data_IF_659041778107
#
_entry.id   IF_659041778107
#
_cell.length_a   1.000
_cell.length_b   1.000
_cell.length_c   1.000
_cell.angle_alpha   90.00
_cell.angle_beta   90.00
_cell.angle_gamma   90.00
#
_symmetry.space_group_name_H-M   'P 1'
#
loop_
_entity.id
_entity.type
_entity.pdbx_description
1 polymer ?
#
# COMPACT_ATOMS: atom_id res chain seq x y z
N UNK A 1 15.39 14.20 -2.07
CA UNK A 1 14.23 13.72 -3.14
C UNK A 1 12.82 13.93 -2.18
N UNK A 2 11.89 15.07 -2.89
CA UNK A 2 10.41 15.62 -2.44
C UNK A 2 9.72 14.20 -3.39
N UNK A 3 9.05 13.25 -2.71
CA UNK A 3 8.06 12.54 -3.82
C UNK A 3 6.92 13.33 -3.30
N UNK A 4 5.79 14.11 -4.24
CA UNK A 4 4.38 14.15 -4.55
C UNK A 4 3.37 12.95 -5.05
N UNK A 5 3.76 12.16 -6.05
CA UNK A 5 2.62 11.44 -6.20
C UNK A 5 3.43 9.97 -6.42
N UNK A 6 3.07 8.89 -6.30
CA UNK A 6 2.56 7.39 -6.93
C UNK A 6 1.85 6.83 -7.60
N UNK A 7 1.74 6.74 -9.13
CA UNK A 7 1.04 6.13 -9.72
C UNK A 7 1.23 4.49 -10.18
N UNK A 8 0.32 3.90 -10.64
CA UNK A 8 1.01 2.41 -11.08
C UNK A 8 0.10 2.00 -12.39
N UNK A 9 0.22 1.29 -13.02
CA UNK A 9 -0.08 1.07 -14.67
C UNK A 9 0.47 -0.60 -15.04
N UNK A 10 0.11 -1.71 -15.06
CA UNK A 10 0.58 -3.07 -15.84
C UNK A 10 1.65 -3.64 -15.16
N UNK A 11 1.16 -3.53 -13.68
CA UNK A 11 2.40 -4.10 -12.66
C UNK A 11 3.50 -3.27 -12.52
N UNK A 12 3.54 -1.88 -12.99
CA UNK A 12 4.64 -0.92 -12.47
C UNK A 12 4.21 0.20 -11.59
N UNK A 13 4.79 0.62 -10.59
CA UNK A 13 5.01 1.32 -9.86
C UNK A 13 5.85 2.73 -10.44
N UNK A 14 5.31 4.19 -10.43
CA UNK A 14 5.56 5.14 -10.76
C UNK A 14 5.79 5.83 -9.57
N UNK A 15 7.59 6.65 -8.89
CA UNK A 15 7.08 7.90 -8.49
C UNK A 15 7.43 9.23 -8.95
N UNK A 16 6.69 10.40 -8.46
CA UNK A 16 7.41 11.50 -9.63
C UNK A 16 7.30 12.98 -8.48
N UNK A 17 8.18 13.53 -8.41
CA UNK A 17 8.39 14.78 -7.65
C UNK A 17 9.51 15.58 -8.06
N UNK A 18 9.49 16.79 -7.51
CA UNK A 18 10.67 18.38 -8.15
C UNK A 18 11.98 17.71 -7.90
N UNK A 19 12.74 17.66 -8.90
CA UNK A 19 14.21 17.68 -8.38
C UNK A 19 14.65 19.08 -8.31
N UNK A 20 15.34 19.26 -7.54
CA UNK A 20 16.25 20.75 -7.45
C UNK A 20 15.13 21.82 -7.24
N UNK A 21 13.43 21.55 -7.04
CA UNK A 21 12.64 23.12 -6.95
C UNK A 21 12.53 23.78 -7.90
N UNK A 22 13.17 22.33 -9.28
CA UNK A 22 12.17 23.51 -11.05
C UNK A 22 12.15 22.13 -11.20
N UNK A 23 10.94 22.57 -12.12
CA UNK A 23 10.47 21.69 -12.98
C UNK A 23 10.56 20.51 -13.95
N UNK A 24 11.43 19.57 -13.16
CA UNK A 24 11.94 18.05 -13.35
C UNK A 24 11.72 17.54 -12.80
N UNK A 25 10.35 16.79 -13.35
CA UNK A 25 10.05 15.31 -12.29
C UNK A 25 10.95 14.45 -12.59
N UNK A 26 11.49 13.64 -11.52
CA UNK A 26 12.41 12.40 -11.08
C UNK A 26 11.17 11.54 -11.11
N UNK A 27 11.47 10.36 -12.46
CA UNK A 27 10.22 9.45 -12.07
C UNK A 27 12.07 8.45 -11.86
N UNK A 28 11.13 7.75 -10.91
CA UNK A 28 11.92 6.53 -10.26
C UNK A 28 10.82 5.29 -10.90
N UNK A 29 11.18 4.83 -11.80
CA UNK A 29 10.04 3.42 -11.54
C UNK A 29 10.84 2.38 -11.33
N UNK A 30 9.72 1.47 -10.53
CA UNK A 30 10.14 0.36 -10.26
C UNK A 30 8.90 -1.16 -11.07
N UNK A 31 9.15 -1.74 -12.21
CA UNK A 31 8.88 -2.48 -12.57
C UNK A 31 8.84 -3.76 -11.74
N UNK A 32 7.88 -3.71 -10.91
CA UNK A 32 7.12 -4.76 -9.67
C UNK A 32 5.99 -5.54 -9.78
N UNK A 33 6.30 -6.73 -10.62
CA UNK A 33 4.59 -7.78 -10.74
C UNK A 33 4.97 -8.70 -9.51
N UNK A 34 5.19 -7.90 -8.44
CA UNK A 34 5.06 -8.86 -7.38
C UNK A 34 5.20 -10.37 -7.38
N UNK A 35 4.18 -11.23 -6.85
CA UNK A 35 4.11 -12.70 -7.03
C UNK A 35 3.38 -12.66 -8.90
N UNK A 36 3.66 -12.13 -9.71
CA UNK A 36 2.63 -12.25 -10.71
C UNK A 36 1.46 -11.85 -10.95
N UNK A 37 1.07 -10.64 -10.74
CA UNK A 37 -0.21 -10.25 -9.87
C UNK A 37 0.00 -8.25 -10.57
N UNK A 38 -1.23 -7.73 -10.93
CA UNK A 38 -1.36 -6.61 -11.56
C UNK A 38 -1.40 -6.38 -9.92
N UNK A 39 -1.22 -4.63 -10.30
CA UNK A 39 -1.23 -3.76 -8.96
C UNK A 39 -2.35 -3.11 -9.11
N UNK A 40 -3.27 -2.72 -8.32
CA UNK A 40 -5.01 -2.99 -8.08
C UNK A 40 -4.90 -1.04 -7.19
N UNK A 41 -3.89 -0.87 -6.77
CA UNK A 41 -3.86 0.38 -5.73
C UNK A 41 -2.07 0.34 -5.21
N UNK A 42 -1.79 2.03 -4.98
CA UNK A 42 -0.94 2.47 -4.53
C UNK A 42 -1.26 3.86 -4.14
N UNK A 43 -0.02 4.42 -3.41
CA UNK A 43 0.31 5.34 -2.94
C UNK A 43 1.38 5.85 -1.89
N UNK A 44 1.28 7.01 -1.46
CA UNK A 44 2.31 7.42 -0.53
C UNK A 44 2.08 7.64 1.10
N UNK A 45 2.91 6.81 2.37
CA UNK A 45 2.61 7.21 3.58
C UNK A 45 3.85 7.21 4.09
N UNK A 46 4.39 7.38 5.10
CA UNK A 46 5.34 7.50 6.32
C UNK A 46 5.75 6.80 6.87
N UNK A 47 6.47 6.24 7.21
CA UNK A 47 6.86 5.03 7.73
C UNK A 47 6.94 5.61 9.32
N UNK A 48 6.62 4.90 10.56
CA UNK A 48 6.95 5.35 11.65
C UNK A 48 8.60 6.24 12.01
N UNK A 49 9.41 5.52 11.28
CA UNK A 49 10.74 6.22 11.16
C UNK A 49 10.49 7.32 10.46
N UNK A 50 9.53 8.17 10.12
CA UNK A 50 9.81 9.70 9.50
C UNK A 50 9.67 9.64 7.98
N UNK A 51 9.86 7.69 7.09
CA UNK A 51 10.37 8.49 5.72
C UNK A 51 9.59 7.83 4.86
N UNK A 52 8.85 9.14 3.99
CA UNK A 52 8.17 8.78 2.50
C UNK A 52 8.94 7.07 2.14
N UNK A 53 7.72 6.32 2.05
CA UNK A 53 7.73 5.14 1.29
C UNK A 53 6.21 5.03 0.32
N UNK A 54 6.05 4.09 -0.58
CA UNK A 54 5.38 3.91 -1.66
C UNK A 54 5.07 2.62 -0.81
N UNK A 55 3.30 2.40 -0.96
CA UNK A 55 2.91 1.35 -0.57
C UNK A 55 2.00 0.54 -1.82
N UNK A 56 1.91 -0.26 -2.21
CA UNK A 56 1.16 -0.58 -3.39
C UNK A 56 0.28 -2.14 -2.91
N UNK A 57 -0.73 -2.81 -3.12
CA UNK A 57 -1.17 -3.86 -3.14
C UNK A 57 -1.27 -4.66 -4.60
N UNK A 58 -1.16 -5.81 -4.83
CA UNK A 58 -0.56 -6.58 -6.28
C UNK A 58 -1.17 -7.66 -5.85
N UNK A 59 -2.33 -8.31 -6.22
CA UNK A 59 -3.57 -9.48 -5.85
C UNK A 59 -3.41 -9.74 -4.41
N UNK A 60 -2.79 -10.79 -3.87
CA UNK A 60 -2.66 -10.90 -2.44
C UNK A 60 -1.57 -10.51 -1.76
N UNK A 61 -1.09 -9.61 -1.91
CA UNK A 61 0.19 -9.35 -1.34
C UNK A 61 -0.13 -7.68 -1.46
N UNK A 62 0.75 -7.25 -0.09
CA UNK A 62 0.82 -5.28 -0.10
C UNK A 62 2.17 -5.09 0.36
N UNK A 63 2.96 -3.80 -0.23
CA UNK A 63 4.26 -4.19 -0.57
C UNK A 63 4.63 -2.75 0.19
N UNK A 64 5.74 -2.36 0.80
CA UNK A 64 6.42 -1.34 1.68
C UNK A 64 7.73 -0.82 0.26
N UNK A 65 7.38 -0.15 -0.44
CA UNK A 65 8.95 0.15 -1.08
C UNK A 65 9.11 1.74 -1.03
N UNK A 66 10.64 1.89 -0.57
CA UNK A 66 11.43 3.19 -0.16
C UNK A 66 12.12 3.28 -1.93
N UNK A 67 11.70 4.94 -2.65
CA UNK A 67 12.93 5.22 -3.81
C UNK A 67 13.73 5.23 -3.35
N UNK A 68 14.71 4.74 -4.15
CA UNK A 68 16.15 4.57 -4.11
C UNK A 68 16.78 3.90 -3.15
N UNK A 69 16.24 2.49 -2.67
CA UNK A 69 16.22 1.78 -1.71
C UNK A 69 16.05 0.43 -2.87
N UNK A 70 16.51 -0.57 -2.70
CA UNK A 70 16.77 -1.92 -3.04
C UNK A 70 15.26 -2.34 -3.43
N UNK A 71 14.93 -3.55 -3.62
CA UNK A 71 13.54 -3.71 -3.68
C UNK A 71 12.77 -3.81 -2.67
N UNK A 72 11.34 -3.70 -3.28
CA UNK A 72 10.27 -4.15 -2.36
C UNK A 72 10.25 -5.24 -1.38
N UNK A 73 9.54 -4.41 0.01
CA UNK A 73 9.47 -5.25 1.34
C UNK A 73 7.90 -5.93 1.35
N UNK A 74 7.62 -7.43 0.93
CA UNK A 74 6.39 -7.99 1.34
C UNK A 74 6.17 -7.55 2.97
N UNK A 75 4.81 -6.71 3.11
CA UNK A 75 4.40 -6.30 4.40
C UNK A 75 3.28 -7.02 4.77
N UNK A 76 2.55 -7.51 3.46
CA UNK A 76 1.47 -8.76 4.27
C UNK A 76 1.19 -9.57 2.98
N UNK A 77 0.65 -10.53 2.98
CA UNK A 77 0.62 -11.91 2.36
C UNK A 77 -1.02 -12.54 2.70
N UNK A 78 -2.19 -12.79 2.17
CA UNK A 78 -3.09 -13.77 2.36
C UNK A 78 -3.13 -14.58 1.44
N UNK A 79 -3.01 -15.45 1.58
CA UNK A 79 -2.71 -17.06 0.57
C UNK A 79 -3.67 -17.33 0.43
N UNK A 80 -5.12 -17.10 0.46
CA UNK A 80 -6.42 -17.69 -0.01
C UNK A 80 -7.00 -16.38 -0.94
N UNK A 81 -7.01 -15.29 -0.43
CA UNK A 81 -7.74 -13.81 -1.25
C UNK A 81 -6.97 -13.06 -1.91
N UNK A 82 -7.50 -12.69 -2.86
CA UNK A 82 -7.30 -11.62 -3.70
C UNK A 82 -7.45 -10.31 -3.13
N UNK A 83 -7.35 -8.87 -2.90
CA UNK A 83 -7.65 -7.69 -3.12
C UNK A 83 -7.17 -6.83 -4.34
N UNK A 84 -8.22 -6.01 -4.54
CA UNK A 84 -8.96 -5.15 -6.13
C UNK A 84 -8.68 -3.79 -5.17
N UNK A 85 -8.99 -3.77 -4.13
CA UNK A 85 -8.30 -2.30 -3.50
C UNK A 85 -7.55 -2.38 -2.34
N UNK A 86 -6.71 -1.40 -2.09
CA UNK A 86 -5.95 -1.04 -0.59
C UNK A 86 -6.15 0.29 -0.86
N UNK A 87 -5.73 0.63 0.88
CA UNK A 87 -5.46 2.27 1.22
C UNK A 87 -4.08 2.16 2.74
N UNK A 88 -3.82 2.70 2.40
CA UNK A 88 -2.68 3.30 3.77
C UNK A 88 -2.65 4.35 4.30
N UNK A 89 -2.94 4.09 5.77
CA UNK A 89 -2.84 5.80 6.56
C UNK A 89 -1.70 6.75 6.11
N UNK A 90 -1.05 7.80 6.45
CA UNK A 90 -0.81 8.45 6.03
C UNK A 90 0.43 8.51 6.91
N UNK A 91 0.50 8.13 8.10
CA UNK A 91 1.40 7.37 9.00
C UNK A 91 2.00 6.14 8.86
N UNK A 92 1.28 5.36 8.13
CA UNK A 92 1.59 4.09 7.67
C UNK A 92 1.35 2.87 8.50
N UNK A 93 0.51 3.52 9.73
CA UNK A 93 0.51 2.58 11.00
C UNK A 93 -0.88 1.52 10.67
N UNK A 94 -1.69 1.87 9.43
CA UNK A 94 -2.88 1.34 9.03
C UNK A 94 -3.17 1.30 7.72
N UNK A 95 -3.21 0.04 7.27
CA UNK A 95 -3.53 -0.32 6.05
C UNK A 95 -5.13 -1.55 6.11
N UNK A 96 -5.89 -0.77 5.10
CA UNK A 96 -7.22 -1.37 4.84
C UNK A 96 -6.71 -2.15 3.20
N UNK A 97 -7.20 -3.45 3.27
CA UNK A 97 -7.56 -4.35 2.30
C UNK A 97 -8.89 -5.13 1.80
N UNK A 98 -9.61 -4.39 0.75
CA UNK A 98 -10.64 -4.98 0.15
C UNK A 98 -10.92 -5.62 -1.26
N UNK A 99 -11.98 -6.75 -1.41
CA UNK A 99 -12.37 -7.80 -2.43
C UNK A 99 -13.57 -7.66 -2.83
N UNK A 100 -14.30 -6.77 -2.55
CA UNK A 100 -15.85 -6.76 -2.64
C UNK A 100 -17.08 -7.90 -1.54
N UNK A 101 -15.75 -8.86 -1.02
CA UNK A 101 -16.31 -10.43 -0.12
C UNK A 101 -15.89 -10.11 1.11
N UNK A 102 -14.67 -9.62 1.29
CA UNK A 102 -13.41 -9.58 2.52
C UNK A 102 -13.21 -8.13 2.50
N UNK A 103 -13.20 -7.72 3.65
CA UNK A 103 -12.11 -6.37 4.36
C UNK A 103 -11.45 -6.17 5.24
N UNK A 104 -9.97 -6.08 5.19
CA UNK A 104 -9.07 -6.32 5.93
C UNK A 104 -8.89 -5.00 6.41
N UNK A 105 -8.67 -4.70 7.91
CA UNK A 105 -7.30 -4.09 8.72
C UNK A 105 -6.86 -4.30 8.60
N UNK A 106 -5.14 -4.01 8.95
CA UNK A 106 -4.13 -3.78 9.34
C UNK A 106 -3.37 -2.67 10.31
N UNK A 107 -3.31 -3.37 11.08
CA UNK A 107 -2.12 -2.53 12.49
C UNK A 107 -0.91 -2.59 12.05
N UNK A 108 0.26 -1.58 11.74
CA UNK A 108 1.48 -1.46 11.45
C UNK A 108 2.65 -0.84 11.88
N UNK A 109 3.36 -1.54 12.54
CA UNK A 109 4.48 -1.00 12.96
C UNK A 109 5.70 -1.35 12.96
N UNK A 110 6.97 -0.13 12.51
CA UNK A 110 8.07 -0.85 12.11
C UNK A 110 8.13 -1.65 11.17
N UNK A 111 7.36 -1.32 9.93
CA UNK A 111 6.72 -2.44 8.39
C UNK A 111 6.48 -3.41 8.58
N UNK A 112 5.85 -3.95 10.05
CA UNK A 112 5.46 -5.13 10.01
C UNK A 112 3.87 -4.93 10.27
N UNK A 113 3.00 -5.76 10.16
CA UNK A 113 1.65 -6.22 10.70
C UNK A 113 1.39 -6.53 11.72
N UNK A 114 1.09 -6.03 12.59
CA UNK A 114 1.39 -6.39 14.47
C UNK A 114 -0.42 -6.92 14.90
N UNK A 115 -0.97 -6.11 14.06
CA UNK A 115 -2.81 -7.15 14.10
C UNK A 115 -3.32 -6.92 12.87
N UNK A 116 -4.15 -7.81 12.60
CA UNK A 116 -5.31 -7.57 11.83
C UNK A 116 -6.34 -8.15 12.48
N UNK A 117 -7.39 -7.70 11.37
CA UNK A 117 -8.93 -7.80 11.48
C UNK A 117 -9.31 -7.63 10.45
N UNK A 118 -10.62 -9.56 10.46
CA UNK A 118 -10.99 -9.62 9.42
C UNK A 118 -12.57 -9.92 8.94
N UNK A 119 -13.38 -8.93 8.33
CA UNK A 119 -14.89 -9.60 7.71
C UNK A 119 -15.38 -10.03 6.46
N UNK A 120 -15.63 -10.78 6.69
CA UNK A 120 -17.17 -11.33 5.77
C UNK A 120 -18.16 -10.26 5.17
N UNK A 121 -17.85 -9.72 3.88
CA UNK A 121 -19.34 -8.79 3.88
C UNK A 121 -20.64 -9.78 3.50
N UNK A 122 -20.26 -11.10 3.64
CA UNK A 122 -21.54 -11.96 3.46
C UNK A 122 -21.97 -11.88 4.76
N UNK A 123 -21.72 -11.33 6.11
CA UNK A 123 -22.35 -11.18 7.28
C UNK A 123 -22.61 -10.15 7.66
N UNK A 124 -22.48 -9.08 6.90
CA UNK A 124 -22.72 -7.34 6.66
C UNK A 124 -23.47 -6.80 6.39
N UNK A 125 -24.37 -7.55 4.85
CA UNK A 125 -25.12 -7.27 4.47
C UNK A 125 -24.64 -6.65 3.11
N UNK A 126 -22.85 -6.57 2.95
CA UNK A 126 -22.39 -6.03 1.75
C UNK A 126 -22.09 -4.30 2.02
N UNK A 127 -21.93 -3.81 3.42
CA UNK A 127 -21.57 -2.80 4.07
C UNK A 127 -21.02 -2.87 5.19
N UNK A 128 -19.23 -2.36 5.23
CA UNK A 128 -18.55 -2.54 6.20
C UNK A 128 -18.02 -1.23 6.64
N UNK A 129 -18.31 -0.38 8.34
CA UNK A 129 -17.84 0.77 8.43
C UNK A 129 -16.63 0.54 9.49
N UNK A 130 -15.60 0.63 9.44
CA UNK A 130 -14.47 0.17 10.00
C UNK A 130 -13.88 1.73 10.40
N UNK A 131 -14.13 2.10 11.97
CA UNK A 131 -13.94 3.11 12.80
C UNK A 131 -12.24 2.08 13.32
N UNK A 132 -10.92 3.22 12.98
CA UNK A 132 -9.97 2.69 13.42
C UNK A 132 -9.43 3.79 14.95
N UNK A 133 -9.69 3.96 15.48
CA UNK A 133 -9.49 4.68 17.16
C UNK A 133 -8.22 4.85 17.47
N UNK A 134 -7.23 5.89 17.27
CA UNK A 134 -5.55 5.93 18.28
C UNK A 134 -5.98 5.07 19.19
N UNK A 135 -5.19 4.77 19.92
CA UNK A 135 -4.87 4.57 21.63
C UNK A 135 -4.14 5.63 21.50
#
# INVERSE_FOLDING_TARGET
>A
MTIMDAAFEDGEVSVYGPRNGVEQVLLVMLGYHGHGHMIYSAGLCRTDQGRIVVWFASGRDLFLWRPGAGDPKLLFHDPNQTYTAASMSRSGTWAVLANGTTLIALEVEISRVTQQVRWPMSETGGTAKVVIVPT
#
